data_IF_336009250814
#
_entry.id   IF_336009250814
#
_cell.length_a   1.000
_cell.length_b   1.000
_cell.length_c   1.000
_cell.angle_alpha   90.00
_cell.angle_beta   90.00
_cell.angle_gamma   90.00
#
_symmetry.space_group_name_H-M   'P 1'
#
loop_
_entity.id
_entity.type
_entity.pdbx_description
1 polymer ?
#
# COMPACT_ATOMS: atom_id res chain seq x y z
N UNK A 1 -21.04 7.16 3.87
CA UNK A 1 -21.62 5.42 4.41
C UNK A 1 -23.23 6.38 4.20
N UNK A 2 -23.55 7.75 4.99
CA UNK A 2 -25.04 8.03 4.72
C UNK A 2 -25.66 7.99 3.68
N UNK A 3 -24.76 9.48 2.60
CA UNK A 3 -24.99 9.95 1.85
C UNK A 3 -25.01 8.90 0.32
N UNK A 4 -24.67 7.72 0.60
CA UNK A 4 -24.39 6.79 -0.83
C UNK A 4 -26.01 6.16 -0.80
N UNK A 5 -26.26 6.08 0.66
CA UNK A 5 -27.78 5.74 0.81
C UNK A 5 -28.95 6.59 0.15
N UNK A 6 -28.54 7.97 -0.34
CA UNK A 6 -29.25 9.21 -1.01
C UNK A 6 -28.97 9.14 -2.50
N UNK A 7 -28.56 8.34 -3.03
CA UNK A 7 -27.88 8.91 -4.46
C UNK A 7 -27.97 7.20 -5.02
N UNK A 8 -28.49 5.89 -4.80
CA UNK A 8 -28.70 4.85 -5.09
C UNK A 8 -28.04 4.23 -5.85
N UNK A 9 -26.33 4.17 -5.24
CA UNK A 9 -25.51 3.36 -6.43
C UNK A 9 -24.78 2.42 -5.29
N UNK A 10 -24.29 1.40 -6.17
CA UNK A 10 -23.03 0.32 -5.71
C UNK A 10 -22.11 0.97 -5.38
N UNK A 11 -21.45 0.63 -4.24
CA UNK A 11 -19.82 1.22 -3.85
C UNK A 11 -19.11 0.05 -3.26
N UNK A 12 -17.65 -0.10 -4.38
CA UNK A 12 -17.40 -0.75 -3.91
C UNK A 12 -15.63 -0.18 -3.19
N UNK A 13 -15.45 -0.45 -2.12
CA UNK A 13 -14.15 -0.38 -1.42
C UNK A 13 -13.55 -1.75 -1.17
N UNK A 14 -11.77 -1.18 -1.98
CA UNK A 14 -11.11 -2.04 -1.67
C UNK A 14 -10.30 -1.45 -0.79
N UNK A 15 -9.72 -2.34 0.66
CA UNK A 15 -8.91 -2.17 1.67
C UNK A 15 -7.56 -3.05 1.56
N UNK A 16 -6.63 -2.42 1.22
CA UNK A 16 -5.47 -2.68 0.94
C UNK A 16 -4.50 -3.80 1.76
N UNK A 17 -4.59 -4.99 1.94
CA UNK A 17 -4.04 -6.27 2.38
C UNK A 17 -2.30 -6.61 2.28
N UNK A 18 -1.64 -7.13 2.74
CA UNK A 18 -0.62 -6.74 1.54
C UNK A 18 0.27 -8.01 2.61
N UNK A 19 0.55 -8.96 2.31
CA UNK A 19 1.37 -10.38 2.87
C UNK A 19 2.31 -10.47 3.49
N UNK A 20 2.63 -10.19 4.39
CA UNK A 20 3.74 -9.90 5.46
C UNK A 20 4.73 -8.66 4.68
N UNK A 21 4.04 -7.50 4.41
CA UNK A 21 4.07 -6.21 3.61
C UNK A 21 5.49 -5.25 4.50
N UNK A 22 5.89 -5.90 5.51
CA UNK A 22 6.99 -5.27 6.67
C UNK A 22 8.24 -5.82 6.11
N UNK A 23 8.17 -7.03 5.36
CA UNK A 23 8.98 -8.28 5.21
C UNK A 23 9.37 -8.20 3.83
N UNK A 24 8.61 -7.45 3.18
CA UNK A 24 8.58 -7.88 1.66
C UNK A 24 9.19 -6.07 0.63
N UNK A 25 9.03 -5.20 1.42
CA UNK A 25 9.50 -3.79 0.75
C UNK A 25 10.94 -4.03 0.36
N UNK A 26 11.80 -3.83 -1.14
CA UNK A 26 13.02 -3.71 -1.32
C UNK A 26 13.07 -2.22 -1.29
N UNK A 27 14.49 -2.41 -0.79
CA UNK A 27 15.16 -0.61 0.05
C UNK A 27 15.65 -0.61 -1.76
N UNK A 28 15.55 -1.28 -2.17
CA UNK A 28 16.11 -0.06 -3.60
C UNK A 28 14.69 0.73 -4.00
N UNK A 29 13.48 0.05 -4.41
CA UNK A 29 12.21 0.43 -4.54
C UNK A 29 12.12 2.04 -3.46
N UNK A 30 11.87 1.58 -2.47
CA UNK A 30 11.78 2.06 -1.04
C UNK A 30 13.13 3.82 -1.64
N UNK A 31 14.49 3.51 -1.53
CA UNK A 31 14.93 4.95 -1.86
C UNK A 31 14.87 5.50 -3.19
N UNK A 32 14.64 4.43 -4.33
CA UNK A 32 14.29 5.50 -5.31
C UNK A 32 13.12 6.65 -5.01
N UNK A 33 11.99 6.03 -4.70
CA UNK A 33 10.72 6.32 -4.50
C UNK A 33 10.84 7.67 -3.32
N UNK A 34 11.91 7.46 -2.17
CA UNK A 34 11.77 8.22 -1.44
C UNK A 34 12.43 9.91 -1.82
N UNK A 35 13.34 9.44 -2.83
CA UNK A 35 14.19 10.19 -3.55
C UNK A 35 13.41 11.14 -5.12
N UNK A 36 12.70 10.33 -5.81
CA UNK A 36 11.52 10.99 -6.53
C UNK A 36 10.60 11.80 -5.80
N UNK A 37 10.41 11.92 -4.74
CA UNK A 37 9.42 12.50 -3.74
C UNK A 37 10.15 13.87 -3.42
N UNK A 38 11.78 14.23 -3.57
CA UNK A 38 12.50 15.35 -3.65
C UNK A 38 12.50 15.33 -2.13
N UNK A 39 12.41 14.23 -1.28
CA UNK A 39 13.20 14.25 0.57
C UNK A 39 14.58 14.83 0.13
N UNK A 40 14.76 15.65 1.15
CA UNK A 40 16.22 16.32 1.30
C UNK A 40 17.42 15.22 1.85
N UNK A 41 18.42 14.94 1.18
CA UNK A 41 19.51 14.46 1.23
C UNK A 41 20.08 14.00 2.94
N UNK A 42 19.63 15.08 3.85
CA UNK A 42 20.15 15.19 4.99
C UNK A 42 19.33 14.11 5.53
N UNK A 43 17.91 14.43 5.40
CA UNK A 43 16.87 13.58 6.13
C UNK A 43 17.07 11.88 5.76
N UNK A 44 17.50 11.88 4.44
CA UNK A 44 17.53 10.37 3.60
C UNK A 44 18.55 10.14 4.12
N UNK A 45 19.61 10.23 4.91
CA UNK A 45 20.63 9.35 5.50
C UNK A 45 20.55 8.69 6.83
N UNK A 46 19.54 9.12 7.15
CA UNK A 46 18.95 8.61 8.78
C UNK A 46 18.47 6.84 7.95
N UNK A 47 17.01 6.87 7.28
CA UNK A 47 16.80 5.36 6.72
C UNK A 47 17.68 4.78 5.58
N UNK A 48 18.70 5.86 4.93
CA UNK A 48 19.77 5.16 4.53
C UNK A 48 20.53 4.54 5.59
N UNK A 49 21.30 5.18 6.10
CA UNK A 49 22.16 3.84 7.46
C UNK A 49 21.45 3.02 8.26
N UNK A 50 19.68 3.52 8.44
CA UNK A 50 19.50 2.45 9.05
C UNK A 50 19.45 1.19 7.85
N UNK A 51 18.84 1.34 6.83
CA UNK A 51 18.23 0.12 5.68
C UNK A 51 19.34 -0.14 4.70
N UNK A 52 20.50 0.20 4.81
CA UNK A 52 21.37 -0.16 3.36
C UNK A 52 23.00 -0.94 4.35
N UNK A 53 22.99 -0.27 5.81
CA UNK A 53 23.89 -1.02 5.97
C UNK A 53 23.54 -2.16 7.33
N UNK A 54 23.04 -3.47 6.32
CA UNK A 54 22.43 -4.06 7.46
C UNK A 54 22.81 -5.79 7.20
N UNK A 55 23.35 -6.36 7.76
CA UNK A 55 23.57 -7.80 7.54
C UNK A 55 23.01 -8.76 8.97
N UNK A 56 22.09 -9.82 7.95
CA UNK A 56 22.02 -11.03 9.13
C UNK A 56 22.73 -12.36 8.90
N UNK A 57 22.74 -12.97 10.09
CA UNK A 57 22.98 -14.26 9.97
C UNK A 57 21.68 -15.33 10.94
N UNK A 58 21.59 -16.79 10.29
CA UNK A 58 20.78 -17.38 10.50
C UNK A 58 21.71 -17.94 11.75
N UNK A 59 20.87 -18.01 13.32
CA UNK A 59 21.68 -19.10 14.52
C UNK A 59 20.77 -20.15 14.38
N UNK A 60 21.82 -21.21 14.61
CA UNK A 60 21.08 -22.53 14.42
C UNK A 60 22.11 -23.29 15.70
N UNK A 61 21.36 -24.27 16.61
CA UNK A 61 22.12 -24.94 17.94
C UNK A 61 23.48 -25.06 17.71
N UNK A 62 23.84 -25.33 16.96
CA UNK A 62 25.32 -25.56 16.10
C UNK A 62 25.98 -24.58 15.61
N UNK A 63 25.96 -23.10 15.47
CA UNK A 63 26.43 -22.42 14.85
C UNK A 63 25.66 -21.21 14.12
N UNK A 64 26.56 -19.88 13.54
CA UNK A 64 25.82 -19.30 12.89
C UNK A 64 25.74 -19.60 11.43
N UNK A 65 25.11 -19.01 10.64
CA UNK A 65 25.70 -18.84 8.91
C UNK A 65 26.47 -17.96 8.65
N UNK A 66 27.06 -17.53 7.67
CA UNK A 66 27.79 -16.13 6.93
C UNK A 66 26.86 -15.60 6.84
N UNK A 67 26.96 -13.57 7.45
CA UNK A 67 26.10 -12.67 7.34
C UNK A 67 25.88 -12.41 6.01
N UNK A 68 24.61 -12.26 5.63
CA UNK A 68 24.36 -11.81 4.14
C UNK A 68 23.77 -10.33 4.48
N UNK A 69 23.59 -9.65 3.38
CA UNK A 69 23.28 -8.14 3.42
C UNK A 69 21.81 -8.01 3.24
N UNK A 70 20.92 -7.63 4.00
CA UNK A 70 19.51 -7.46 4.35
C UNK A 70 19.49 -6.64 3.40
N UNK A 71 18.52 -6.73 2.28
CA UNK A 71 18.07 -6.15 0.79
C UNK A 71 16.31 -5.56 0.94
N UNK A 72 15.63 -6.47 2.12
CA UNK A 72 14.11 -6.03 1.99
C UNK A 72 13.59 -6.04 3.34
N UNK A 73 12.65 -5.36 3.24
CA UNK A 73 11.64 -5.45 4.67
C UNK A 73 12.13 -3.77 5.49
N UNK A 74 10.80 -3.20 5.95
CA UNK A 74 10.90 -2.37 6.95
C UNK A 74 10.88 -2.68 8.57
N UNK A 75 11.87 -2.33 9.41
CA UNK A 75 12.16 -3.10 10.88
C UNK A 75 10.88 -2.73 11.72
N UNK A 76 10.51 -4.45 12.42
CA UNK A 76 9.28 -3.90 13.04
C UNK A 76 9.65 -3.59 14.35
N UNK A 77 9.15 -2.73 15.02
CA UNK A 77 9.18 -2.20 16.27
C UNK A 77 10.04 -0.10 15.79
N UNK A 78 10.40 -0.26 14.87
CA UNK A 78 10.74 1.27 14.69
C UNK A 78 10.35 2.25 14.28
N UNK A 79 9.84 3.34 14.83
CA UNK A 79 8.90 4.63 15.10
C UNK A 79 8.96 4.99 13.46
N UNK A 80 9.93 4.60 12.44
CA UNK A 80 10.03 4.92 11.22
C UNK A 80 9.12 4.15 10.07
N UNK A 81 9.31 3.09 10.36
CA UNK A 81 8.74 1.60 9.64
C UNK A 81 7.21 1.87 8.94
N UNK A 82 6.52 2.30 10.03
CA UNK A 82 5.25 2.24 9.41
C UNK A 82 5.26 3.99 8.73
N UNK A 83 5.63 5.00 8.92
CA UNK A 83 5.67 5.86 7.88
C UNK A 83 6.78 5.57 6.67
N UNK A 84 7.16 4.99 6.21
CA UNK A 84 8.22 4.43 4.72
C UNK A 84 7.16 3.46 4.47
N UNK A 85 6.42 2.47 5.13
CA UNK A 85 5.30 1.37 4.34
C UNK A 85 4.43 2.22 3.64
N UNK A 86 3.65 3.52 4.49
CA UNK A 86 2.86 4.35 3.88
C UNK A 86 3.28 4.76 3.07
N UNK A 87 4.19 5.62 3.10
CA UNK A 87 4.80 6.34 1.28
C UNK A 87 4.86 4.99 0.21
N UNK A 88 5.16 3.66 0.31
CA UNK A 88 5.38 2.70 -0.88
C UNK A 88 3.80 2.65 -0.79
N UNK A 89 2.89 2.44 0.02
CA UNK A 89 1.72 2.27 -0.27
C UNK A 89 0.83 3.39 -1.07
N UNK A 90 1.03 4.31 -0.57
CA UNK A 90 0.45 5.86 -1.49
C UNK A 90 0.76 5.80 -2.77
N UNK A 91 1.92 5.28 -3.14
CA UNK A 91 2.67 5.42 -4.47
C UNK A 91 2.21 4.43 -5.08
N UNK A 92 1.94 3.60 -4.55
CA UNK A 92 0.96 2.16 -5.57
C UNK A 92 -0.37 2.90 -5.95
N UNK A 93 -1.00 3.12 -4.52
CA UNK A 93 -2.29 3.84 -4.70
C UNK A 93 -2.54 5.13 -5.76
N UNK A 94 -1.19 6.11 -6.22
CA UNK A 94 -1.77 6.92 -7.12
C UNK A 94 -1.95 6.85 -8.01
N UNK A 95 -1.35 5.63 -8.64
CA UNK A 95 -1.06 5.64 -9.89
C UNK A 95 -2.72 4.74 -10.41
N UNK A 96 -3.35 4.79 -9.27
CA UNK A 96 -5.29 3.94 -9.52
C UNK A 96 -6.08 5.01 -10.03
N UNK A 97 -5.22 6.80 -9.71
CA UNK A 97 -6.72 8.12 -9.55
C UNK A 97 -7.10 7.84 -11.63
N UNK A 98 -6.36 6.92 -12.00
CA UNK A 98 -6.80 7.28 -13.78
C UNK A 98 -8.33 6.55 -13.95
N UNK A 99 -7.92 5.64 -12.97
CA UNK A 99 -9.14 4.78 -13.87
C UNK A 99 -10.98 4.51 -13.34
N UNK A 100 -11.24 5.67 -12.61
CA UNK A 100 -12.30 6.39 -12.40
C UNK A 100 -12.52 7.22 -11.04
N UNK A 101 -13.69 7.40 -10.94
CA UNK A 101 -14.35 8.26 -9.93
C UNK A 101 -15.40 8.18 -9.84
N UNK A 102 -16.33 8.50 -8.86
CA UNK A 102 -17.23 8.19 -7.94
C UNK A 102 -17.51 9.88 -7.85
N UNK A 103 -19.15 10.24 -8.32
CA UNK A 103 -19.84 11.21 -8.29
C UNK A 103 -20.20 11.44 -6.94
N UNK A 104 -20.16 12.50 -6.33
CA UNK A 104 -20.93 12.49 -5.24
C UNK A 104 -20.72 14.21 -4.46
N UNK A 105 -21.96 14.57 -4.51
CA UNK A 105 -22.34 16.53 -4.85
C UNK A 105 -21.71 16.58 -5.95
N UNK A 106 -21.92 16.64 -7.25
CA UNK A 106 -21.28 16.90 -8.07
C UNK A 106 -19.25 17.27 -7.84
N UNK A 107 -18.92 16.56 -7.22
CA UNK A 107 -17.20 16.31 -6.99
C UNK A 107 -17.11 14.65 -7.41
N UNK A 108 -15.61 14.16 -8.21
CA UNK A 108 -15.45 13.28 -8.38
C UNK A 108 -14.17 12.62 -7.39
N UNK A 109 -14.76 11.77 -6.57
CA UNK A 109 -14.02 11.18 -5.41
C UNK A 109 -13.54 9.49 -5.75
N UNK A 110 -12.09 9.69 -5.92
CA UNK A 110 -11.21 8.19 -6.32
C UNK A 110 -11.13 7.45 -5.32
N UNK A 111 -11.03 7.91 -3.70
CA UNK A 111 -10.42 7.17 -2.81
C UNK A 111 -10.97 7.99 -1.56
N UNK A 112 -10.53 7.02 -0.60
CA UNK A 112 -11.10 7.78 1.24
C UNK A 112 -9.95 7.49 1.65
N UNK A 113 -8.99 8.83 2.24
CA UNK A 113 -8.17 8.72 2.68
C UNK A 113 -8.32 8.66 4.60
N UNK A 114 -7.66 8.02 5.69
CA UNK A 114 -7.84 8.29 6.80
C UNK A 114 -6.63 8.13 7.59
N UNK A 115 -5.89 8.77 8.07
CA UNK A 115 -4.18 8.24 8.60
C UNK A 115 -3.56 8.14 7.54
N UNK A 116 -3.21 6.92 8.33
CA UNK A 116 -2.76 5.90 7.19
C UNK A 116 -2.90 4.91 5.75
N UNK A 117 -4.63 5.06 6.34
CA UNK A 117 -5.02 4.31 5.39
C UNK A 117 -6.10 4.74 3.87
N UNK A 118 -5.43 4.59 2.61
CA UNK A 118 -6.22 5.30 1.47
C UNK A 118 -6.78 3.97 0.96
N UNK A 119 -7.90 4.08 0.56
CA UNK A 119 -9.34 3.33 0.19
C UNK A 119 -9.64 3.47 -1.14
N UNK A 120 -9.20 2.29 -2.14
CA UNK A 120 -9.48 2.95 -3.37
C UNK A 120 -11.35 3.05 -3.31
N UNK A 121 -11.91 3.53 -4.23
CA UNK A 121 -13.60 3.62 -4.21
C UNK A 121 -14.05 2.87 -6.25
N UNK A 122 -14.93 2.48 -5.73
CA UNK A 122 -15.31 1.97 -7.13
C UNK A 122 -17.02 2.26 -7.57
N UNK A 123 -17.07 3.23 -8.36
CA UNK A 123 -18.65 3.00 -8.89
C UNK A 123 -19.45 1.63 -9.48
N UNK A 124 -18.76 0.70 -10.13
CA UNK A 124 -18.87 -0.43 -10.71
C UNK A 124 -17.92 -1.64 -10.98
N UNK A 125 -18.52 -2.57 -10.54
CA UNK A 125 -17.48 -3.97 -10.70
C UNK A 125 -16.65 -3.92 -11.64
N UNK A 126 -16.47 -3.84 -12.71
CA UNK A 126 -15.74 -3.44 -13.86
C UNK A 126 -15.10 -2.01 -13.51
N UNK A 127 -14.77 -1.16 -13.09
CA UNK A 127 -13.96 0.01 -12.55
C UNK A 127 -13.34 -0.90 -11.24
N UNK A 128 -13.88 -1.75 -10.47
CA UNK A 128 -13.44 -2.25 -9.39
C UNK A 128 -12.53 -3.37 -9.63
N UNK A 129 -12.25 -3.92 -10.79
CA UNK A 129 -11.56 -5.07 -11.14
C UNK A 129 -10.64 -4.30 -12.03
N UNK A 130 -10.84 -3.26 -12.66
CA UNK A 130 -9.69 -2.60 -13.08
C UNK A 130 -8.50 -1.65 -11.91
N UNK A 131 -8.96 -1.25 -11.00
CA UNK A 131 -8.63 -1.42 -9.88
C UNK A 131 -7.54 -2.16 -8.94
N UNK A 132 -8.23 -3.24 -9.30
CA UNK A 132 -7.14 -4.34 -8.38
C UNK A 132 -6.34 -4.78 -8.97
N UNK A 133 -6.74 -4.93 -10.46
CA UNK A 133 -5.23 -5.44 -11.30
C UNK A 133 -4.52 -4.91 -11.46
N UNK A 134 -4.39 -3.50 -11.45
CA UNK A 134 -3.42 -2.06 -11.17
C UNK A 134 -2.73 -2.17 -10.21
N UNK A 135 -4.00 -2.46 -8.64
CA UNK A 135 -3.02 -2.23 -7.63
C UNK A 135 -2.00 -3.89 -7.48
N UNK A 136 -2.30 -4.36 -8.35
CA UNK A 136 -1.28 -5.68 -8.21
C UNK A 136 -0.61 -6.11 -8.62
N UNK A 137 -0.23 -5.20 -10.21
CA UNK A 137 0.66 -5.21 -10.93
C UNK A 137 1.90 -4.11 -10.40
N UNK A 138 1.02 -3.07 -9.84
CA UNK A 138 2.02 -1.71 -9.56
C UNK A 138 2.82 -2.09 -7.58
N UNK A 139 2.39 -3.58 -7.17
CA UNK A 139 2.85 -3.96 -6.12
C UNK A 139 3.44 -4.72 -6.14
N UNK A 140 3.24 -6.18 -7.46
CA UNK A 140 4.45 -6.67 -8.29
C UNK A 140 5.90 -6.35 -8.07
N UNK A 141 5.96 -5.32 -8.58
CA UNK A 141 7.19 -4.30 -8.96
C UNK A 141 7.52 -4.19 -7.77
N UNK A 142 7.16 -3.37 -6.52
CA UNK A 142 7.62 -3.88 -5.83
C UNK A 142 7.65 -4.12 -4.58
N UNK A 143 7.71 -5.57 -5.17
CA UNK A 143 7.90 -6.53 -4.18
C UNK A 143 6.75 -7.31 -2.86
N UNK A 144 6.01 -5.76 -3.05
CA UNK A 144 4.25 -6.47 -2.07
C UNK A 144 3.52 -7.09 -3.12
N UNK A 145 2.96 -7.98 -2.33
CA UNK A 145 1.93 -9.29 -2.47
C UNK A 145 0.20 -8.83 -1.96
N UNK A 146 -0.07 -8.84 -2.66
CA UNK A 146 -1.77 -8.70 -2.12
C UNK A 146 -2.37 -9.51 -1.57
N UNK A 147 -3.07 -9.71 -0.88
CA UNK A 147 -4.00 -10.67 0.24
C UNK A 147 -4.88 -10.46 -0.88
N UNK A 148 -5.82 -10.70 -1.43
CA UNK A 148 -6.85 -10.63 -2.07
C UNK A 148 -7.95 -11.50 -1.75
N UNK A 149 -8.26 -11.01 -0.49
CA UNK A 149 -9.61 -11.93 0.05
C UNK A 149 -11.10 -10.93 -0.32
N UNK A 150 -12.05 -11.69 0.10
CA UNK A 150 -13.17 -11.20 -0.81
C UNK A 150 -13.78 -10.26 0.40
N UNK A 151 -12.94 -10.85 2.00
CA UNK A 151 -13.16 -9.27 2.94
C UNK A 151 -13.13 -8.12 2.81
N UNK A 152 -11.57 -8.45 2.11
CA UNK A 152 -10.65 -6.36 1.55
C UNK A 152 -11.79 -5.93 0.26
N UNK A 153 -12.63 -6.56 0.08
CA UNK A 153 -13.72 -5.56 -0.88
C UNK A 153 -15.21 -5.67 -0.39
N UNK A 154 -15.27 -4.60 0.10
CA UNK A 154 -17.05 -4.13 0.67
C UNK A 154 -17.75 -3.69 0.08
N UNK A 155 -18.61 -4.69 -0.82
CA UNK A 155 -19.58 -3.59 -1.53
C UNK A 155 -20.96 -3.58 -0.55
N UNK A 156 -20.83 -2.09 -1.09
CA UNK A 156 -22.38 -1.40 -0.26
C UNK A 156 -23.43 -1.15 -1.08
N UNK A 157 -24.16 -2.08 -0.69
CA UNK A 157 -26.03 -1.97 -1.61
C UNK A 157 -26.98 -1.75 -0.40
N UNK A 158 -27.76 -0.86 -0.36
CA UNK A 158 -28.89 -1.00 0.11
C UNK A 158 -29.85 -2.41 0.18
N UNK A 159 -30.53 -2.66 1.06
CA UNK A 159 -31.40 -3.84 1.59
C UNK A 159 -32.56 -2.73 0.91
N UNK A 160 -33.30 -3.38 0.02
CA UNK A 160 -34.47 -2.85 -0.27
C UNK A 160 -35.94 -3.76 0.67
N UNK A 161 -36.35 -2.75 1.66
CA UNK A 161 -37.32 -2.79 2.48
C UNK A 161 -38.80 -2.55 2.07
#
# INVERSE_FOLDING_TARGET
MERSMEVQMDLYLFFSDYSKAFDKVKHEDLFKLLTQLSIDAKVLGIPQNLYLVQDAAIRKDNGCSEFEPIRRGVRQGCVMSPDLFNICSEMILRNINDHGSVKLNGHNITDLRCADDTVPIAGSENIFTLILDTVSAESGKRGLELNIKKESACLYQRKDT
#
